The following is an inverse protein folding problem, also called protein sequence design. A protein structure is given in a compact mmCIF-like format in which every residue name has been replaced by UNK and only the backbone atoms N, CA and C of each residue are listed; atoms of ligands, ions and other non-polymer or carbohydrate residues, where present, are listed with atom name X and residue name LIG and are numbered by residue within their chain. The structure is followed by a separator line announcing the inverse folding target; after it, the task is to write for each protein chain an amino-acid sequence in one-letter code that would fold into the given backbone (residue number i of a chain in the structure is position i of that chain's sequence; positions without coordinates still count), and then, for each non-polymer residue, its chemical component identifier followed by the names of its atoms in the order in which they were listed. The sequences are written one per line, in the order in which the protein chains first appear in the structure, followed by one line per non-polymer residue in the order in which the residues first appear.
data_IF_135829752026
#
_entry.id   IF_135829752026
#
_cell.length_a   1.000
_cell.length_b   1.000
_cell.length_c   1.000
_cell.angle_alpha   90.00
_cell.angle_beta   90.00
_cell.angle_gamma   90.00
#
_symmetry.space_group_name_H-M   'P 1'
#
loop_
_entity.id
_entity.type
_entity.pdbx_description
1 polymer ?
#
# COMPACT_ATOMS: atom_id res chain seq x y z
N UNK A 1 -27.08 18.22 4.13
CA UNK A 1 -25.97 16.71 3.92
C UNK A 1 -25.48 16.93 5.11
N UNK A 2 -25.52 15.07 5.50
CA UNK A 2 -25.58 14.93 6.98
C UNK A 2 -23.84 14.59 6.94
N UNK A 3 -23.66 15.51 8.40
CA UNK A 3 -21.72 15.63 9.57
C UNK A 3 -21.57 14.15 9.30
N UNK A 4 -20.44 13.84 8.86
CA UNK A 4 -19.67 13.15 8.30
C UNK A 4 -18.30 13.00 8.21
N UNK A 5 -17.77 13.83 9.25
CA UNK A 5 -16.50 14.87 9.04
C UNK A 5 -16.16 14.97 11.09
N UNK A 6 -15.59 14.14 11.41
CA UNK A 6 -15.35 13.75 12.75
C UNK A 6 -13.86 12.65 12.55
N UNK A 7 -13.87 11.97 11.75
CA UNK A 7 -13.36 10.76 11.91
C UNK A 7 -11.49 10.68 11.55
N UNK A 8 -11.24 11.97 10.89
CA UNK A 8 -10.13 12.40 10.19
C UNK A 8 -9.23 13.69 10.83
N UNK A 9 -10.07 14.20 11.86
CA UNK A 9 -9.16 15.27 12.34
C UNK A 9 -7.96 14.96 13.37
N UNK A 10 -6.58 15.41 12.96
CA UNK A 10 -6.08 15.32 13.59
C UNK A 10 -6.16 16.26 14.94
N UNK A 11 -6.52 15.85 16.20
CA UNK A 11 -6.35 16.86 17.51
C UNK A 11 -5.30 17.25 18.13
N UNK A 12 -4.06 17.01 17.22
CA UNK A 12 -2.36 17.49 18.03
C UNK A 12 -2.41 18.31 17.11
N UNK A 13 -2.84 19.33 16.00
CA UNK A 13 -1.37 20.29 15.35
C UNK A 13 -2.71 20.90 14.28
N UNK A 14 -2.33 22.24 14.74
CA UNK A 14 -3.05 23.31 13.81
C UNK A 14 -3.19 23.32 12.24
N UNK A 15 -1.52 23.58 12.35
CA UNK A 15 -1.06 23.41 10.60
C UNK A 15 -1.63 22.05 10.06
N UNK A 16 -1.80 20.66 10.45
CA UNK A 16 -2.13 20.09 9.93
C UNK A 16 -3.31 19.79 9.65
N UNK A 17 -4.90 20.34 10.76
CA UNK A 17 -5.66 20.60 10.34
C UNK A 17 -5.88 21.69 9.21
N UNK A 18 -5.28 22.79 9.27
CA UNK A 18 -5.09 23.51 7.95
C UNK A 18 -4.73 22.66 6.50
N UNK A 19 -3.85 22.25 6.51
CA UNK A 19 -3.89 21.10 5.45
C UNK A 19 -4.90 20.50 4.65
N UNK A 20 -5.55 19.96 5.73
CA UNK A 20 -6.20 18.58 5.70
C UNK A 20 -7.78 19.52 5.35
N UNK A 21 -7.75 20.34 5.93
CA UNK A 21 -9.28 21.60 5.31
C UNK A 21 -9.06 21.93 3.91
N UNK A 22 -7.56 22.31 3.74
CA UNK A 22 -7.35 23.11 2.30
C UNK A 22 -7.18 21.76 0.81
N UNK A 23 -6.94 20.69 1.75
CA UNK A 23 -7.59 19.26 0.89
C UNK A 23 -8.86 19.34 0.15
N UNK A 24 -9.34 19.31 0.94
CA UNK A 24 -11.34 18.86 1.55
C UNK A 24 -11.57 19.95 0.72
N UNK A 25 -10.91 21.11 0.75
CA UNK A 25 -11.73 22.36 0.24
C UNK A 25 -11.27 23.04 -1.01
N UNK A 26 -10.23 21.73 -2.03
CA UNK A 26 -9.69 21.77 -3.30
C UNK A 26 -10.73 21.95 -4.40
N UNK A 27 -11.26 22.39 -4.93
CA UNK A 27 -11.50 21.84 -5.91
C UNK A 27 -10.68 21.19 -7.22
N UNK A 28 -10.08 22.00 -7.28
CA UNK A 28 -8.64 20.74 -8.38
C UNK A 28 -8.55 19.29 -7.41
N UNK A 29 -8.52 18.67 -6.67
CA UNK A 29 -8.38 17.60 -5.72
C UNK A 29 -9.99 16.70 -5.57
N UNK A 30 -10.82 17.63 -6.08
CA UNK A 30 -11.91 17.36 -5.18
C UNK A 30 -12.53 15.70 -6.03
N UNK A 31 -12.43 15.16 -7.24
CA UNK A 31 -12.24 13.48 -7.80
C UNK A 31 -11.40 12.50 -7.04
N UNK A 32 -10.13 13.11 -7.03
CA UNK A 32 -8.95 12.21 -6.03
C UNK A 32 -9.02 12.25 -4.81
N UNK A 33 -9.93 13.56 -3.99
CA UNK A 33 -10.14 13.35 -2.75
C UNK A 33 -11.32 11.94 -2.33
N UNK A 34 -12.32 12.15 -3.00
CA UNK A 34 -13.83 11.37 -3.45
C UNK A 34 -13.34 10.07 -3.17
N UNK A 35 -11.76 9.91 -4.11
CA UNK A 35 -11.59 8.22 -4.39
C UNK A 35 -11.18 7.84 -3.31
N UNK A 36 -10.44 8.51 -2.85
CA UNK A 36 -9.68 8.35 -1.12
C UNK A 36 -10.72 8.21 0.00
N UNK A 37 -11.52 8.91 -0.20
CA UNK A 37 -12.52 8.88 1.25
C UNK A 37 -13.03 7.26 0.83
N UNK A 38 -13.71 7.04 -0.05
CA UNK A 38 -14.43 5.27 -0.45
C UNK A 38 -13.47 5.05 -0.50
N UNK A 39 -12.13 4.80 -0.36
CA UNK A 39 -11.53 3.47 -1.01
C UNK A 39 -11.54 2.38 0.42
N UNK A 40 -11.87 2.96 1.53
CA UNK A 40 -11.47 1.93 2.71
C UNK A 40 -12.90 0.92 2.53
N UNK A 41 -14.16 1.41 2.03
CA UNK A 41 -15.49 1.07 1.86
C UNK A 41 -15.03 -0.09 0.66
N UNK A 42 -14.24 0.52 -0.18
CA UNK A 42 -14.54 -0.42 -1.37
C UNK A 42 -13.48 -1.58 -1.11
N UNK A 43 -12.26 -1.63 -0.20
CA UNK A 43 -11.19 -2.44 -0.05
C UNK A 43 -11.73 -3.51 0.68
N UNK A 44 -12.22 -2.84 1.95
CA UNK A 44 -12.77 -3.62 3.28
C UNK A 44 -14.38 -4.56 2.38
N UNK A 45 -15.19 -3.68 2.14
CA UNK A 45 -16.50 -3.43 1.84
C UNK A 45 -16.91 -4.79 0.80
N UNK A 46 -16.24 -4.15 -0.29
CA UNK A 46 -16.79 -4.81 -1.81
C UNK A 46 -15.52 -5.94 -1.80
N UNK A 47 -14.14 -5.53 -2.03
CA UNK A 47 -12.58 -6.29 -2.08
C UNK A 47 -12.61 -7.71 -1.34
N UNK A 48 -11.76 -7.50 -0.08
CA UNK A 48 -11.59 -8.27 0.54
C UNK A 48 -13.07 -8.79 0.90
N UNK A 49 -14.52 -8.97 1.56
CA UNK A 49 -15.43 -9.27 1.88
C UNK A 49 -15.80 -10.68 0.61
N UNK A 50 -15.65 -9.83 -0.82
CA UNK A 50 -15.80 -10.49 -1.13
C UNK A 50 -15.04 -11.93 -1.60
N UNK A 51 -13.82 -11.46 -1.47
CA UNK A 51 -12.61 -12.79 -1.39
C UNK A 51 -12.69 -13.75 0.12
N UNK A 52 -13.17 -13.32 0.48
CA UNK A 52 -13.34 -13.74 1.60
C UNK A 52 -14.83 -15.00 1.76
N UNK A 53 -15.88 -14.64 1.03
CA UNK A 53 -17.03 -15.07 0.48
C UNK A 53 -16.43 -16.44 -0.54
N UNK A 54 -15.65 -15.63 -0.88
CA UNK A 54 -14.79 -17.09 -2.29
C UNK A 54 -14.39 -18.34 -1.82
N UNK A 55 -13.35 -17.69 -0.52
CA UNK A 55 -12.82 -19.08 0.40
C UNK A 55 -14.01 -19.79 1.19
N UNK A 56 -14.52 -19.08 1.31
CA UNK A 56 -15.86 -19.73 2.15
C UNK A 56 -16.45 -20.69 1.72
N UNK A 57 -17.23 -20.58 0.43
CA UNK A 57 -17.27 -21.44 -0.82
C UNK A 57 -16.98 -22.68 -0.84
N UNK A 58 -15.54 -22.44 -1.10
CA UNK A 58 -14.63 -23.47 -1.65
C UNK A 58 -13.86 -24.21 -0.41
N UNK A 59 -14.00 -23.59 0.77
CA UNK A 59 -13.86 -23.91 2.04
C UNK A 59 -12.03 -24.38 2.42
N UNK A 60 -11.52 -23.25 1.79
CA UNK A 60 -10.21 -22.94 1.84
C UNK A 60 -9.20 -21.88 2.37
N UNK A 61 -8.82 -21.50 3.28
CA UNK A 61 -8.73 -20.48 4.19
C UNK A 61 -6.78 -20.41 3.94
N UNK A 62 -6.11 -21.06 2.76
CA UNK A 62 -4.86 -20.86 3.29
C UNK A 62 -4.06 -20.18 2.43
N UNK A 63 -4.71 -18.87 2.00
CA UNK A 63 -3.93 -17.60 1.54
C UNK A 63 -3.36 -16.95 2.51
N UNK A 64 -1.82 -16.53 2.33
CA UNK A 64 -1.17 -15.68 3.18
C UNK A 64 -1.22 -14.57 2.62
N UNK A 65 -1.50 -13.73 1.51
CA UNK A 65 -1.51 -12.32 0.54
C UNK A 65 -3.07 -12.33 1.24
N UNK A 66 -4.12 -12.78 1.19
CA UNK A 66 -5.08 -12.17 1.88
C UNK A 66 -5.26 -11.80 3.35
N UNK A 67 -4.44 -12.90 4.27
CA UNK A 67 -4.28 -11.91 5.43
C UNK A 67 -3.17 -10.85 5.41
N UNK A 68 -2.44 -10.95 5.03
CA UNK A 68 -1.84 -9.49 4.62
C UNK A 68 -2.55 -8.60 4.49
N UNK A 69 -3.58 -8.66 3.45
CA UNK A 69 -4.27 -7.64 2.64
C UNK A 69 -5.35 -7.02 3.59
N UNK A 70 -5.97 -8.19 4.61
CA UNK A 70 -6.60 -7.86 5.85
C UNK A 70 -6.07 -6.85 6.81
N UNK A 71 -4.61 -7.32 6.97
CA UNK A 71 -4.10 -6.61 7.90
C UNK A 71 -3.20 -5.14 8.03
N UNK A 72 -3.20 -5.14 6.72
CA UNK A 72 -2.72 -3.60 6.32
C UNK A 72 -3.80 -2.97 6.13
N UNK A 73 -4.90 -3.03 6.46
CA UNK A 73 -5.80 -2.01 6.30
C UNK A 73 -5.82 -1.14 6.84
N UNK A 74 -5.48 -0.63 8.15
CA UNK A 74 -4.74 0.02 8.46
C UNK A 74 -3.38 0.80 8.32
N UNK A 75 -2.23 0.03 7.49
CA UNK A 75 -1.25 1.03 7.37
C UNK A 75 -1.60 1.70 5.94
N UNK A 76 -2.51 1.10 5.27
CA UNK A 76 -3.22 1.98 3.92
C UNK A 76 -4.27 3.43 4.55
N UNK A 77 -4.59 2.93 5.19
CA UNK A 77 -5.40 4.32 6.30
C UNK A 77 -4.71 5.05 6.87
N UNK A 78 -3.43 4.77 7.44
CA UNK A 78 -2.23 5.53 7.99
C UNK A 78 -1.73 6.37 6.67
N UNK A 79 -1.57 6.15 5.77
CA UNK A 79 -0.89 6.01 4.58
C UNK A 79 -2.15 6.77 3.83
N UNK A 80 -3.18 7.19 4.12
CA UNK A 80 -3.86 8.41 3.63
C UNK A 80 -3.89 9.00 4.12
N UNK A 81 -4.10 8.92 5.34
CA UNK A 81 -3.59 10.12 6.67
C UNK A 81 -2.44 10.82 6.22
N UNK A 82 -1.47 10.32 5.98
CA UNK A 82 -0.20 10.94 5.69
C UNK A 82 -0.48 11.92 4.41
N UNK A 83 -0.90 11.49 3.36
CA UNK A 83 -1.39 12.22 2.34
C UNK A 83 -2.10 13.63 3.04
N UNK A 84 -2.87 13.36 3.53
CA UNK A 84 -4.23 14.53 3.93
C UNK A 84 -3.51 15.48 4.98
N UNK A 85 -2.57 14.91 5.62
CA UNK A 85 -1.81 16.00 6.63
C UNK A 85 -0.70 16.16 6.33
N UNK A 86 -0.03 16.32 4.65
CA UNK A 86 0.91 16.93 3.99
C UNK A 86 2.46 16.10 4.56
N UNK A 87 2.40 14.64 4.59
CA UNK A 87 3.54 14.03 5.30
C UNK A 87 3.46 13.04 3.68
N UNK A 88 4.09 13.79 2.75
CA UNK A 88 4.00 12.54 1.26
C UNK A 88 4.99 11.88 1.05
N UNK A 89 6.52 12.05 1.84
CA UNK A 89 7.49 10.94 1.96
C UNK A 89 7.47 10.37 2.70
N UNK A 90 6.40 9.98 3.52
CA UNK A 90 6.05 9.18 4.63
C UNK A 90 5.11 7.87 3.88
N UNK A 91 3.91 8.70 3.29
CA UNK A 91 2.83 8.30 2.15
C UNK A 91 3.72 7.21 1.17
N UNK A 92 4.77 7.47 0.61
CA UNK A 92 5.55 6.72 -0.60
C UNK A 92 6.51 5.85 0.15
N UNK A 93 7.01 5.61 1.52
CA UNK A 93 7.37 5.10 1.76
C UNK A 93 6.42 3.60 2.31
N UNK A 94 5.61 4.00 2.57
CA UNK A 94 4.56 3.20 3.33
C UNK A 94 4.36 2.48 1.82
N UNK A 95 3.87 2.93 1.20
CA UNK A 95 3.84 2.12 -0.06
C UNK A 95 4.61 1.42 -0.64
N UNK A 96 5.84 1.91 -0.50
CA UNK A 96 6.79 1.18 -0.79
C UNK A 96 7.01 -0.36 -0.05
N UNK A 97 6.39 -0.31 1.36
CA UNK A 97 6.46 -1.05 1.94
C UNK A 97 5.74 -2.41 1.96
N UNK A 98 4.36 -1.68 1.73
CA UNK A 98 3.17 -2.56 1.26
C UNK A 98 3.56 -3.20 -0.43
N UNK A 99 3.81 -2.87 -0.83
CA UNK A 99 4.09 -3.20 -2.33
C UNK A 99 5.16 -4.43 -2.61
N UNK A 100 6.22 -4.05 -1.75
CA UNK A 100 7.17 -5.35 -1.33
C UNK A 100 6.37 -6.49 -0.80
N UNK A 101 6.13 -6.09 0.20
CA UNK A 101 5.08 -7.34 1.16
C UNK A 101 4.21 -8.16 0.30
N UNK A 102 3.39 -7.69 -0.29
CA UNK A 102 2.38 -8.04 -0.99
C UNK A 102 2.97 -8.87 -2.11
N UNK A 103 4.19 -8.87 -2.91
CA UNK A 103 4.86 -9.60 -3.67
C UNK A 103 5.76 -10.38 -2.84
N UNK A 104 5.98 -10.18 -2.00
CA UNK A 104 6.79 -11.52 -0.93
C UNK A 104 5.66 -12.53 -0.47
N UNK A 105 4.50 -12.11 -0.13
CA UNK A 105 3.43 -12.73 0.39
C UNK A 105 2.91 -13.85 -1.05
N UNK A 106 2.86 -13.09 -2.00
CA UNK A 106 1.84 -14.18 -3.36
C UNK A 106 2.59 -15.06 -3.81
N UNK A 107 4.51 -14.51 -3.43
CA UNK A 107 4.78 -15.95 -4.16
C UNK A 107 4.78 -16.82 -3.06
N UNK A 108 4.36 -17.10 -1.53
CA UNK A 108 3.96 -18.34 -0.99
C UNK A 108 2.51 -18.43 -1.45
N UNK A 109 1.59 -17.89 -1.58
CA UNK A 109 0.39 -18.51 -2.27
C UNK A 109 0.21 -18.86 -3.90
N UNK A 110 1.17 -18.45 -4.47
CA UNK A 110 1.10 -18.92 -6.01
C UNK A 110 2.28 -20.32 -6.21
N UNK A 111 3.05 -20.47 -5.87
CA UNK A 111 3.88 -21.73 -6.11
C UNK A 111 3.29 -22.75 -5.50
N UNK A 112 3.21 -23.46 -6.62
CA UNK A 112 2.52 -24.92 -6.36
C UNK A 112 2.58 -25.75 -4.90
N UNK A 113 4.18 -26.00 -4.66
CA UNK A 113 4.39 -26.03 -3.40
C UNK A 113 4.18 -26.07 -2.23
N UNK A 114 3.05 -24.79 -2.44
CA UNK A 114 2.62 -24.07 -1.10
C UNK A 114 0.74 -24.03 -0.96
N UNK A 115 0.32 -24.53 -2.49
CA UNK A 115 -1.12 -24.86 -2.97
C UNK A 115 -1.53 -25.27 -1.51
N UNK A 116 -1.16 -26.34 -1.06
CA UNK A 116 -1.92 -27.07 -0.09
C UNK A 116 -1.63 -27.45 1.15
N UNK A 117 -0.77 -26.51 1.91
CA UNK A 117 -0.09 -25.95 3.28
C UNK A 117 -1.01 -24.99 4.09
N UNK A 118 -0.67 -25.16 5.17
CA UNK A 118 -1.69 -24.19 5.97
C UNK A 118 -0.90 -22.54 5.56
N UNK A 119 -1.18 -21.87 6.69
CA UNK A 119 -0.99 -20.36 6.74
C UNK A 119 0.59 -20.44 7.48
N UNK A 120 0.31 -21.05 8.57
CA UNK A 120 1.15 -21.42 9.79
C UNK A 120 2.97 -22.02 9.13
N UNK A 121 2.32 -22.91 8.12
CA UNK A 121 3.57 -23.95 7.20
C UNK A 121 3.76 -22.91 6.14
N UNK A 122 3.28 -22.18 5.42
CA UNK A 122 3.47 -20.68 4.52
C UNK A 122 5.02 -19.62 5.70
N UNK A 123 4.20 -19.33 6.85
CA UNK A 123 4.36 -18.26 7.66
C UNK A 123 5.84 -18.78 8.35
N UNK A 124 6.17 -19.97 8.23
CA UNK A 124 7.17 -21.25 8.75
C UNK A 124 8.24 -20.94 7.76
N UNK A 125 8.23 -21.29 6.17
CA UNK A 125 8.62 -21.24 5.12
C UNK A 125 9.17 -19.87 4.66
N UNK A 126 8.60 -19.16 5.45
CA UNK A 126 8.43 -17.20 4.80
C UNK A 126 9.86 -16.88 5.91
N UNK A 127 9.98 -17.18 7.10
CA UNK A 127 10.91 -17.41 8.51
C UNK A 127 12.29 -17.92 7.84
N UNK A 128 12.24 -18.85 7.13
CA UNK A 128 13.44 -19.85 7.42
C UNK A 128 13.64 -19.29 5.55
N UNK A 129 13.25 -18.79 4.85
CA UNK A 129 13.58 -18.41 3.29
C UNK A 129 14.24 -16.68 4.20
N UNK A 130 13.66 -15.89 4.87
CA UNK A 130 14.45 -14.78 5.41
C UNK A 130 15.97 -15.36 6.22
N UNK A 131 15.75 -16.05 6.84
CA UNK A 131 17.08 -16.73 7.71
C UNK A 131 18.06 -17.17 6.98
N UNK A 132 17.67 -18.02 6.10
CA UNK A 132 19.08 -18.70 5.03
C UNK A 132 19.17 -17.73 3.98
N UNK A 133 18.28 -17.35 3.30
CA UNK A 133 18.80 -15.92 2.17
C UNK A 133 18.23 -14.81 2.27
N UNK A 134 18.71 -14.49 3.30
CA UNK A 134 17.91 -12.96 3.37
C UNK A 134 18.24 -11.77 2.16
N UNK A 135 18.72 -12.09 1.21
CA UNK A 135 18.65 -11.08 -0.03
C UNK A 135 17.54 -11.47 -0.26
N UNK A 136 16.39 -12.54 -0.60
CA UNK A 136 15.71 -12.84 -0.97
C UNK A 136 14.13 -12.43 -0.49
N UNK A 137 14.33 -11.96 0.70
CA UNK A 137 13.61 -11.56 1.24
C UNK A 137 13.47 -10.18 1.22
N UNK A 138 14.03 -9.05 0.60
CA UNK A 138 13.89 -7.55 -0.20
C UNK A 138 14.44 -7.55 -1.32
N UNK A 139 14.21 -6.11 -2.06
CA UNK A 139 14.64 -5.48 -3.00
C UNK A 139 13.94 -6.31 -4.19
N UNK A 140 14.66 -6.13 -5.77
CA UNK A 140 14.45 -6.75 -6.56
C UNK A 140 14.34 -8.36 -6.53
N UNK A 141 15.29 -8.54 -5.66
CA UNK A 141 14.72 -10.15 -5.67
C UNK A 141 13.56 -11.20 -4.82
N UNK A 142 12.71 -10.15 -4.23
CA UNK A 142 11.53 -10.14 -3.91
C UNK A 142 10.61 -10.64 -5.04
N UNK A 143 10.60 -9.36 -6.33
CA UNK A 143 9.84 -9.20 -7.24
C UNK A 143 9.80 -10.48 -8.24
N UNK A 144 11.55 -10.52 -8.21
CA UNK A 144 12.34 -11.57 -9.21
C UNK A 144 11.14 -13.45 -8.98
N UNK A 145 11.33 -13.16 -7.72
CA UNK A 145 11.39 -14.75 -7.18
C UNK A 145 9.28 -15.07 -6.59
N UNK A 146 8.57 -13.88 -6.59
CA UNK A 146 7.13 -14.10 -7.15
C UNK A 146 6.53 -15.07 -7.40
N UNK A 147 7.09 -15.42 -8.68
CA UNK A 147 6.46 -15.86 -9.99
C UNK A 147 5.59 -14.91 -10.67
N UNK A 148 5.15 -13.62 -10.63
CA UNK A 148 4.19 -12.60 -10.73
C UNK A 148 5.22 -12.60 -12.24
N UNK A 149 4.43 -12.74 -13.73
CA UNK A 149 4.92 -12.10 -14.87
C UNK A 149 5.50 -10.74 -15.15
N UNK A 150 5.25 -10.17 -15.45
CA UNK A 150 5.37 -8.64 -15.07
C UNK A 150 6.04 -8.20 -14.14
N UNK A 151 6.93 -8.62 -13.54
CA UNK A 151 7.70 -8.42 -12.00
C UNK A 151 8.97 -7.07 -12.33
N UNK A 152 9.23 -7.37 -13.38
CA UNK A 152 10.08 -6.34 -14.21
C UNK A 152 9.73 -5.38 -13.96
N UNK A 153 8.76 -5.03 -14.87
CA UNK A 153 8.07 -3.45 -15.46
C UNK A 153 7.46 -2.69 -13.66
N UNK A 154 6.59 -4.01 -13.05
CA UNK A 154 6.31 -3.21 -11.45
C UNK A 154 7.96 -2.75 -10.87
N UNK A 155 8.76 -3.74 -10.80
CA UNK A 155 9.66 -3.14 -10.29
C UNK A 155 10.36 -2.22 -10.98
N UNK A 156 10.86 -1.60 -11.64
CA UNK A 156 11.18 -0.79 -12.93
C UNK A 156 10.60 0.85 -12.96
N UNK A 157 9.78 0.60 -12.56
CA UNK A 157 8.43 1.97 -13.12
C UNK A 157 7.91 2.00 -11.89
N UNK A 158 7.49 1.61 -10.74
CA UNK A 158 6.74 1.33 -9.42
C UNK A 158 7.59 1.81 -8.43
N UNK A 159 8.46 0.48 -7.61
CA UNK A 159 9.19 -0.13 -6.75
C UNK A 159 10.51 1.22 -6.94
N UNK A 160 11.48 1.10 -8.04
CA UNK A 160 12.61 1.56 -7.91
C UNK A 160 12.30 3.46 -7.47
N UNK A 161 10.95 4.20 -8.28
CA UNK A 161 10.13 4.91 -7.96
C UNK A 161 10.15 5.25 -6.15
N UNK A 162 9.64 4.21 -5.82
CA UNK A 162 9.28 4.24 -4.50
C UNK A 162 10.50 4.52 -3.59
N UNK A 163 11.32 3.58 -4.18
CA UNK A 163 12.66 3.78 -3.07
C UNK A 163 13.62 5.07 -3.07
N UNK A 164 13.35 6.31 -4.26
CA UNK A 164 13.73 7.42 -4.05
C UNK A 164 13.53 8.37 -2.89
N UNK A 165 12.22 7.90 -2.17
CA UNK A 165 11.75 8.83 -1.27
C UNK A 165 12.60 7.87 0.09
N UNK A 166 13.91 7.99 0.49
CA UNK A 166 14.77 7.83 1.32
C UNK A 166 14.88 8.59 2.52
N UNK A 167 14.82 7.82 3.83
CA UNK A 167 15.11 8.81 5.19
C UNK A 167 16.47 9.55 5.26
N UNK A 168 17.35 9.31 4.54
CA UNK A 168 19.12 9.21 4.32
C UNK A 168 19.48 10.28 3.55
N UNK A 169 19.13 10.60 1.92
CA UNK A 169 19.56 11.90 1.24
C UNK A 169 18.85 12.46 1.37
N UNK A 170 17.87 12.81 1.51
CA UNK A 170 17.11 14.41 2.57
C UNK A 170 17.43 14.73 3.56
N UNK A 171 17.41 13.47 4.57
CA UNK A 171 17.85 13.98 6.17
C UNK A 171 19.45 14.30 6.13
N UNK A 172 20.33 14.21 5.28
CA UNK A 172 21.90 14.49 5.12
C UNK A 172 21.98 15.96 4.64
N UNK A 173 20.87 16.52 3.66
CA UNK A 173 21.11 17.99 2.92
C UNK A 173 20.09 18.63 4.60
N UNK A 174 18.75 18.01 4.74
CA UNK A 174 18.08 19.04 5.67
C UNK A 174 19.25 19.46 6.94
N UNK A 175 19.62 18.16 7.03
CA UNK A 175 20.92 18.22 8.33
C UNK A 175 21.82 19.08 7.83
N UNK A 176 22.85 19.54 7.02
CA UNK A 176 23.61 20.65 6.52
C UNK A 176 22.40 21.41 6.14
N UNK A 177 21.37 22.13 5.69
CA UNK A 177 20.53 22.92 6.10
C UNK A 177 20.44 23.22 7.48
N UNK A 178 19.96 22.81 8.40
CA UNK A 178 19.97 23.09 9.85
C UNK A 178 21.51 23.52 10.58
N UNK A 179 22.89 23.14 10.38
CA UNK A 179 24.03 23.51 10.41
C UNK A 179 24.28 24.63 9.76
N UNK A 180 24.15 24.83 8.59
CA UNK A 180 24.24 26.46 7.95
C UNK A 180 23.06 27.35 8.49
N UNK A 181 21.93 26.88 8.31
CA UNK A 181 20.74 27.96 7.98
C UNK A 181 20.21 28.00 9.83
N UNK A 182 20.61 27.50 10.66
CA UNK A 182 19.68 27.62 12.39
C UNK A 182 18.18 26.14 11.86
N UNK A 183 17.79 25.77 12.81
CA UNK A 183 16.24 25.60 12.90
C UNK A 183 15.31 26.28 12.51
N UNK A 184 15.13 26.85 10.60
CA UNK A 184 14.38 27.61 10.42
C UNK A 184 13.41 26.75 9.56
N UNK A 185 12.35 26.73 10.10
CA UNK A 185 11.39 25.58 10.22
C UNK A 185 11.34 24.14 10.55
N UNK A 186 9.61 24.02 10.89
CA UNK A 186 9.70 22.47 11.53
C UNK A 186 9.69 21.57 9.73
N UNK A 187 10.09 20.41 9.79
CA UNK A 187 9.63 19.11 9.14
C UNK A 187 8.55 19.60 9.08
N UNK A 188 7.92 20.86 8.86
CA UNK A 188 6.28 21.28 8.63
C UNK A 188 5.34 20.61 7.85
N UNK A 189 4.37 20.07 7.65
CA UNK A 189 3.43 19.54 6.60
C UNK A 189 3.28 20.71 6.19
N UNK A 190 3.30 20.29 4.49
CA UNK A 190 3.17 21.58 3.46
C UNK A 190 2.08 21.07 2.64
N UNK A 191 1.03 21.64 2.18
CA UNK A 191 0.25 21.86 1.07
C UNK A 191 0.80 21.72 -0.18
N UNK A 192 1.19 20.97 -0.76
CA UNK A 192 1.38 21.01 -2.27
C UNK A 192 0.41 19.96 -3.27
N UNK A 193 -0.27 21.03 -4.27
CA UNK A 193 -0.87 20.04 -4.62
C UNK A 193 -0.46 18.93 -5.53
N UNK A 194 0.49 19.57 -6.59
CA UNK A 194 1.19 18.27 -7.55
C UNK A 194 1.47 17.10 -6.73
N UNK A 195 2.42 17.23 -5.10
CA UNK A 195 2.91 15.89 -4.42
C UNK A 195 1.27 14.98 -4.14
N UNK A 196 -0.09 15.74 -3.83
CA UNK A 196 -1.15 15.11 -3.23
C UNK A 196 -1.39 14.45 -4.90
N UNK A 197 -1.46 14.98 -6.02
CA UNK A 197 -1.69 13.62 -7.56
C UNK A 197 -0.85 12.83 -7.34
N UNK A 198 0.64 13.01 -7.30
CA UNK A 198 1.60 11.95 -7.07
C UNK A 198 1.08 10.93 -6.06
N UNK A 199 0.95 10.94 -4.99
CA UNK A 199 0.82 10.07 -3.89
C UNK A 199 -0.65 9.65 -4.10
N UNK A 200 -1.89 10.09 -4.66
CA UNK A 200 -3.20 9.59 -4.69
C UNK A 200 -2.72 8.83 -6.12
N UNK A 201 -1.94 9.03 -7.28
CA UNK A 201 -1.81 8.44 -7.91
C UNK A 201 -1.01 6.67 -7.92
N UNK A 202 -0.16 7.06 -7.25
CA UNK A 202 0.81 5.84 -6.35
C UNK A 202 -0.12 4.86 -5.80
N UNK A 203 -0.85 5.52 -5.11
CA UNK A 203 -1.72 4.58 -4.00
C UNK A 203 -2.70 3.89 -4.77
N UNK A 204 -3.21 4.08 -5.80
CA UNK A 204 -4.07 3.70 -6.80
C UNK A 204 -3.35 2.62 -7.29
N UNK A 205 -2.63 2.62 -8.05
CA UNK A 205 -1.42 1.81 -8.60
C UNK A 205 -1.14 0.76 -7.85
N UNK A 206 -0.49 1.19 -6.82
CA UNK A 206 0.16 -0.07 -5.35
C UNK A 206 -1.62 -0.92 -5.37
N UNK A 207 -2.72 -0.31 -4.99
CA UNK A 207 -3.43 -1.22 -4.60
C UNK A 207 -4.21 -1.95 -5.17
N UNK A 208 -3.96 -1.17 -6.79
CA UNK A 208 -4.69 -1.94 -8.01
C UNK A 208 -3.70 -3.28 -8.28
N UNK A 209 -2.46 -3.03 -7.79
CA UNK A 209 -1.25 -4.15 -8.15
C UNK A 209 -2.19 -4.99 -6.79
N UNK A 210 -2.47 -4.81 -5.50
CA UNK A 210 -2.36 -5.97 -4.96
C UNK A 210 -3.84 -6.70 -4.54
N UNK A 211 -4.32 -6.06 -5.21
CA UNK A 211 -6.05 -6.63 -5.97
C UNK A 211 -5.59 -7.93 -7.28
N UNK A 212 -4.78 -7.11 -8.42
CA UNK A 212 -4.40 -8.02 -9.00
C UNK A 212 -3.88 -9.07 -8.77
N UNK A 213 -2.79 -9.00 -7.91
CA UNK A 213 -2.07 -9.97 -7.10
C UNK A 213 -2.92 -11.02 -6.65
N UNK A 214 -4.51 -11.32 -6.07
CA UNK A 214 -4.99 -11.83 -5.09
C UNK A 214 -6.16 -12.43 -6.38
N UNK A 215 -6.58 -11.45 -6.99
CA UNK A 215 -7.15 -12.32 -8.46
C UNK A 215 -6.58 -13.09 -9.47
N UNK A 216 -5.08 -12.96 -9.19
CA UNK A 216 -4.42 -14.61 -10.28
C UNK A 216 -4.42 -15.55 -9.36
N UNK A 217 -4.32 -14.93 -7.62
CA UNK A 217 -4.49 -16.34 -7.07
C UNK A 217 -5.75 -16.81 -6.96
N UNK A 218 -6.97 -16.23 -6.80
CA UNK A 218 -8.20 -16.53 -7.08
C UNK A 218 -8.41 -17.86 -8.59
N UNK A 219 -8.21 -16.74 -9.52
CA UNK A 219 -8.53 -17.66 -10.84
C UNK A 219 -7.26 -19.19 -10.85
N UNK A 220 -5.99 -18.55 -10.45
CA UNK A 220 -4.97 -20.07 -11.24
C UNK A 220 -4.96 -20.55 -10.17
N UNK A 221 -4.97 -19.99 -8.76
CA UNK A 221 -4.59 -20.91 -7.22
C UNK A 221 -5.80 -22.06 -6.72
N UNK A 222 -6.66 -21.13 -6.47
CA UNK A 222 -8.13 -21.21 -6.04
C UNK A 222 -9.32 -21.68 -7.01
N UNK A 223 -9.18 -21.26 -8.44
CA UNK A 223 -9.95 -21.88 -9.52
C UNK A 223 -11.42 -21.05 -8.74
N UNK A 224 -10.99 -19.74 -8.83
CA UNK A 224 -12.47 -19.17 -8.71
C UNK A 224 -12.82 -18.21 -9.82
N UNK A 225 -13.89 -18.41 -10.71
CA UNK A 225 -14.09 -17.34 -11.89
C UNK A 225 -14.85 -16.29 -11.31
N UNK A 226 -14.69 -15.25 -12.19
CA UNK A 226 -15.09 -13.45 -12.22
C UNK A 226 -14.71 -13.23 -11.10
N UNK A 227 -13.76 -12.60 -11.22
CA UNK A 227 -12.33 -12.06 -9.52
C UNK A 227 -11.78 -10.55 -10.52
N UNK A 228 -12.90 -10.07 -10.84
CA UNK A 228 -12.91 -8.39 -11.61
C UNK A 228 -12.38 -7.11 -10.83
N UNK A 229 -11.95 -7.28 -9.31
CA UNK A 229 -12.05 -6.55 -8.72
C UNK A 229 -11.32 -5.40 -9.22
N UNK A 230 -9.90 -5.18 -9.67
CA UNK A 230 -9.52 -4.37 -10.09
C UNK A 230 -10.42 -3.02 -10.92
N UNK A 231 -11.02 -3.08 -11.20
CA UNK A 231 -12.25 -2.03 -11.72
C UNK A 231 -12.89 -1.82 -10.97
N UNK A 232 -13.01 -2.30 -9.21
CA UNK A 232 -13.32 -1.52 -8.35
C UNK A 232 -12.95 -0.28 -7.71
N UNK A 233 -11.56 -0.35 -8.57
CA UNK A 233 -10.64 0.99 -7.75
C UNK A 233 -9.85 1.80 -8.91
N UNK A 234 -11.03 1.71 -10.05
CA UNK A 234 -10.66 2.38 -11.12
C UNK A 234 -11.46 4.31 -11.19
#
# INVERSE_FOLDING_TARGET
MNEIIKELEPEVYPTIKAIHKKILESEELHDDVELLNNWLLVWTGCFLHDVFHSFKHIKKYNSILFCLLQSQSHQLEWTVFSIFSGQYDVAMRELRTILENAFYHFKYDYKERYHNITITEKYNAMINDANEKLKNAYGKLVFQNSGYQDWEAVYNNIFRKLCEYVHTSVGRNNALQIDRGGFNSMLDPKYDSDRIKECISMFKTVVQLEVKLMEILLKEVYKVDNTNYINLFD
#
